data_IF_099221635016
#
_entry.id   IF_099221635016
#
_cell.length_a   1.000
_cell.length_b   1.000
_cell.length_c   1.000
_cell.angle_alpha   90.00
_cell.angle_beta   90.00
_cell.angle_gamma   90.00
#
_symmetry.space_group_name_H-M   'P 1'
#
loop_
_entity.id
_entity.type
_entity.pdbx_description
1 polymer ?
#
# COMPACT_ATOMS: atom_id res chain seq x y z
N UNK A 1 35.51 -6.00 -8.80
CA UNK A 1 35.37 -5.30 -7.73
C UNK A 1 33.78 -6.14 -7.23
N UNK A 2 33.86 -6.48 -5.98
CA UNK A 2 32.42 -7.18 -4.89
C UNK A 2 32.01 -5.93 -4.38
N UNK A 3 30.69 -5.83 -4.66
CA UNK A 3 30.00 -4.85 -4.65
C UNK A 3 29.63 -5.64 -2.61
N UNK A 4 30.03 -4.98 -1.85
CA UNK A 4 29.45 -5.58 -0.12
C UNK A 4 28.05 -4.79 -0.67
N UNK A 5 27.23 -6.13 -0.88
CA UNK A 5 25.76 -5.06 -0.42
C UNK A 5 25.39 -5.32 0.99
N UNK A 6 25.82 -4.06 1.08
CA UNK A 6 24.94 -3.98 2.82
C UNK A 6 23.41 -3.74 2.67
N UNK A 7 22.99 -4.85 3.33
CA UNK A 7 21.48 -4.99 3.14
C UNK A 7 20.79 -4.20 4.20
N UNK A 8 20.62 -3.22 4.34
CA UNK A 8 19.64 -1.76 5.31
C UNK A 8 18.20 -2.69 5.35
N UNK A 9 18.09 -3.06 6.64
CA UNK A 9 17.09 -3.17 6.89
C UNK A 9 16.20 -1.33 7.64
N UNK A 10 14.68 -1.89 7.16
CA UNK A 10 13.76 -0.31 7.84
C UNK A 10 12.80 -0.63 8.30
N UNK A 11 11.72 0.07 8.97
CA UNK A 11 10.72 -0.10 9.28
C UNK A 11 10.11 0.62 8.58
N UNK A 12 8.86 0.07 8.02
CA UNK A 12 7.86 0.88 7.09
C UNK A 12 6.88 0.60 7.55
N UNK A 13 5.96 1.75 7.39
CA UNK A 13 4.46 2.29 8.10
C UNK A 13 3.73 2.13 6.90
N UNK A 14 2.43 1.28 6.71
CA UNK A 14 1.65 1.07 5.49
C UNK A 14 -0.10 1.26 6.57
N UNK A 15 -0.94 2.19 5.57
CA UNK A 15 -2.18 2.03 5.70
C UNK A 15 -2.91 1.05 5.16
N UNK A 16 -3.61 -0.20 6.25
CA UNK A 16 -4.09 -1.59 5.26
C UNK A 16 -5.44 -0.70 5.68
N UNK A 17 -6.33 -1.43 4.60
CA UNK A 17 -7.65 -1.70 4.46
C UNK A 17 -8.25 -3.03 5.28
N UNK A 18 -8.79 -3.24 6.63
CA UNK A 18 -9.24 -3.78 7.13
C UNK A 18 -10.43 -4.89 6.96
N UNK A 19 -11.95 -3.90 6.87
CA UNK A 19 -12.63 -4.30 6.18
C UNK A 19 -13.02 -3.60 5.27
N UNK A 20 -14.00 -4.17 4.25
CA UNK A 20 -14.65 -3.53 3.55
C UNK A 20 -15.79 -2.49 3.91
N UNK A 21 -15.58 -1.25 3.75
CA UNK A 21 -16.41 0.06 4.15
C UNK A 21 -17.53 -0.19 3.48
N UNK A 22 -18.79 -0.02 4.66
CA UNK A 22 -20.44 0.50 3.67
C UNK A 22 -20.72 2.13 4.59
N UNK A 23 -21.05 2.43 3.42
CA UNK A 23 -21.51 4.02 3.61
C UNK A 23 -19.51 4.90 3.57
N UNK A 24 -19.90 5.75 5.04
CA UNK A 24 -18.49 6.43 4.78
C UNK A 24 -17.18 5.80 5.65
N UNK A 25 -16.38 5.79 5.18
CA UNK A 25 -15.26 5.25 5.53
C UNK A 25 -14.85 5.50 7.42
N UNK A 26 -14.46 5.00 8.28
CA UNK A 26 -14.33 4.99 9.95
C UNK A 26 -12.89 4.84 10.01
N UNK A 27 -12.17 5.61 10.18
CA UNK A 27 -10.58 5.01 10.51
C UNK A 27 -10.84 4.22 11.70
N UNK A 28 -11.32 3.88 12.69
CA UNK A 28 -11.14 3.00 13.77
C UNK A 28 -11.38 1.74 13.32
N UNK A 29 -12.61 1.67 12.06
CA UNK A 29 -13.16 0.05 12.19
C UNK A 29 -12.54 -0.01 10.95
N UNK A 30 -12.19 0.65 9.66
CA UNK A 30 -12.19 0.34 8.14
C UNK A 30 -10.68 0.31 8.11
N UNK A 31 -9.60 1.18 8.91
CA UNK A 31 -8.63 1.01 8.37
C UNK A 31 -7.81 0.80 9.32
N UNK A 32 -6.20 0.04 8.95
CA UNK A 32 -5.41 0.13 10.88
C UNK A 32 -3.90 0.44 9.74
N UNK A 33 -3.24 1.19 11.17
CA UNK A 33 -2.27 1.21 10.48
C UNK A 33 -0.80 0.11 11.14
N UNK A 34 -0.30 -0.34 10.25
CA UNK A 34 0.82 -1.79 10.57
C UNK A 34 1.92 -1.39 10.31
N UNK A 35 3.08 -1.76 11.36
CA UNK A 35 4.34 -1.70 11.02
C UNK A 35 5.41 -2.77 10.26
N UNK A 36 5.78 -2.61 9.13
CA UNK A 36 6.57 -3.83 8.46
C UNK A 36 8.12 -3.94 8.63
N UNK A 37 8.78 -4.60 8.15
CA UNK A 37 10.11 -4.49 7.74
C UNK A 37 10.33 -4.46 6.40
N UNK A 38 11.11 -3.66 5.72
CA UNK A 38 11.37 -3.13 4.37
C UNK A 38 12.69 -3.27 4.02
N UNK A 39 13.40 -4.19 3.16
CA UNK A 39 15.19 -3.94 2.45
C UNK A 39 15.13 -2.97 1.80
N UNK A 40 15.70 -2.01 2.05
CA UNK A 40 16.49 -1.33 0.79
C UNK A 40 17.34 -1.75 -0.35
N UNK A 41 16.72 -2.95 -0.76
CA UNK A 41 17.67 -3.39 -2.24
C UNK A 41 17.04 -3.13 -3.59
N UNK A 42 17.42 -2.57 -4.38
CA UNK A 42 17.22 -2.24 -5.70
C UNK A 42 16.31 -3.89 -5.85
N UNK A 43 15.37 -4.12 -6.65
CA UNK A 43 14.64 -5.18 -7.42
C UNK A 43 15.29 -5.85 -8.71
N UNK A 44 15.08 -6.89 -8.53
CA UNK A 44 16.16 -7.47 -9.54
C UNK A 44 15.63 -7.50 -11.15
N UNK A 45 14.19 -7.11 -11.27
CA UNK A 45 13.73 -6.93 -12.28
C UNK A 45 14.49 -5.00 -12.49
N UNK A 46 14.36 -4.78 -13.86
CA UNK A 46 14.64 -3.33 -13.83
C UNK A 46 13.54 -2.42 -14.36
N UNK A 47 12.33 -2.75 -14.51
CA UNK A 47 11.25 -2.47 -14.58
C UNK A 47 10.24 -1.97 -13.38
N UNK A 48 11.13 -2.51 -12.17
CA UNK A 48 10.73 -2.10 -10.68
C UNK A 48 11.29 -1.13 -10.09
N UNK A 49 10.65 0.12 -9.45
CA UNK A 49 11.60 1.21 -8.37
C UNK A 49 11.44 0.74 -6.95
N UNK A 50 12.41 1.05 -6.09
CA UNK A 50 12.01 1.49 -4.69
C UNK A 50 11.46 2.63 -4.86
N UNK A 51 10.42 3.34 -4.06
CA UNK A 51 10.63 4.73 -3.86
C UNK A 51 9.86 5.30 -2.50
N UNK A 52 10.09 6.15 -2.20
CA UNK A 52 9.93 7.06 -0.66
C UNK A 52 8.96 7.33 -0.93
N UNK A 53 7.84 7.24 -0.69
CA UNK A 53 6.46 8.22 -0.65
C UNK A 53 6.86 9.60 0.45
N UNK A 54 6.66 10.79 -0.22
CA UNK A 54 6.68 11.93 0.60
C UNK A 54 5.05 12.78 0.79
N UNK A 55 4.46 12.51 0.01
CA UNK A 55 3.11 12.94 -0.27
C UNK A 55 1.59 11.64 -0.93
N UNK A 56 0.61 11.72 -0.07
CA UNK A 56 0.19 10.60 -0.76
C UNK A 56 -1.20 11.86 -1.08
N UNK A 57 -2.20 11.61 -2.20
CA UNK A 57 -2.99 12.05 -2.41
C UNK A 57 -4.75 11.64 -1.47
N UNK A 58 -5.62 11.91 -1.66
CA UNK A 58 -6.92 11.23 -1.08
C UNK A 58 -8.02 11.86 -2.21
N UNK A 59 -8.26 10.93 -3.12
CA UNK A 59 -9.46 11.70 -4.34
C UNK A 59 -10.59 10.40 -3.82
N UNK A 60 -11.66 11.27 -4.34
CA UNK A 60 -12.77 10.79 -3.95
C UNK A 60 -13.20 9.36 -4.37
N UNK A 61 -12.51 8.95 -5.48
CA UNK A 61 -12.79 7.52 -6.17
C UNK A 61 -12.21 6.76 -5.17
N UNK A 62 -11.10 6.59 -4.13
CA UNK A 62 -10.40 5.83 -3.24
C UNK A 62 -11.80 5.24 -2.51
N UNK A 63 -12.53 6.07 -2.15
CA UNK A 63 -13.50 5.51 -1.23
C UNK A 63 -14.63 3.98 -1.82
N UNK A 64 -14.68 4.32 -3.40
CA UNK A 64 -15.31 3.01 -4.29
C UNK A 64 -14.46 2.12 -4.67
N UNK A 65 -13.04 2.05 -4.24
CA UNK A 65 -12.24 1.13 -4.25
C UNK A 65 -12.26 0.43 -2.80
N UNK A 66 -12.77 1.10 -1.90
CA UNK A 66 -12.78 0.65 -0.42
C UNK A 66 -14.10 -0.52 -0.45
N UNK A 67 -15.60 -0.39 -1.15
CA UNK A 67 -16.45 -0.77 -1.11
C UNK A 67 -15.95 -2.51 -1.61
N UNK A 68 -16.83 -3.46 -1.38
CA UNK A 68 -16.80 -4.81 -1.42
C UNK A 68 -17.09 -4.92 -3.33
N UNK A 69 -18.30 -4.21 -3.42
CA UNK A 69 -19.10 -4.19 -4.90
C UNK A 69 -18.06 -3.71 -6.15
N UNK A 70 -17.85 -4.26 -7.10
CA UNK A 70 -17.81 -3.53 -7.96
C UNK A 70 -17.93 -2.79 -8.66
N UNK A 71 -18.67 -1.48 -8.16
CA UNK A 71 -19.14 -0.25 -8.51
C UNK A 71 -18.34 0.53 -9.92
N UNK A 72 -17.23 -0.06 -9.65
CA UNK A 72 -16.39 0.60 -11.15
C UNK A 72 -15.90 -0.72 -11.97
N UNK A 73 -15.35 -0.52 -13.45
CA UNK A 73 -14.57 -1.70 -13.92
C UNK A 73 -13.23 -1.82 -13.20
N UNK A 74 -13.17 -0.95 -12.27
CA UNK A 74 -11.85 -1.47 -11.27
C UNK A 74 -12.22 -2.08 -10.16
N UNK A 75 -12.19 -3.14 -9.92
CA UNK A 75 -12.14 -3.79 -8.72
C UNK A 75 -11.78 -3.18 -7.23
N UNK A 76 -12.25 -3.79 -6.11
CA UNK A 76 -11.86 -3.27 -4.46
C UNK A 76 -10.77 -3.39 -4.33
N UNK A 77 -10.25 -2.53 -3.39
CA UNK A 77 -8.58 -2.93 -2.86
C UNK A 77 -8.88 -4.48 -1.94
N UNK A 78 -7.92 -4.94 -1.65
CA UNK A 78 -7.67 -6.36 -1.41
C UNK A 78 -7.62 -5.90 0.41
N UNK A 79 -8.34 -6.62 1.17
CA UNK A 79 -8.28 -7.22 2.38
C UNK A 79 -7.06 -7.14 2.80
N UNK A 80 -6.49 -6.32 4.08
CA UNK A 80 -4.93 -6.39 4.78
C UNK A 80 -3.83 -5.94 3.66
N UNK A 81 -3.77 -5.90 2.33
CA UNK A 81 -3.23 -5.29 1.82
C UNK A 81 -3.01 -3.87 1.54
N UNK A 82 -1.60 -2.84 1.62
CA UNK A 82 -1.22 -2.08 1.79
C UNK A 82 -3.00 -0.64 0.66
N UNK A 83 -3.29 -0.06 1.55
CA UNK A 83 -4.54 0.85 0.13
C UNK A 83 -3.59 1.47 -0.92
N UNK A 84 -2.45 1.30 -0.88
CA UNK A 84 -1.89 2.08 -1.89
C UNK A 84 -1.22 1.26 -2.87
N UNK A 85 -1.86 1.20 -3.84
CA UNK A 85 -1.31 0.20 -5.47
C UNK A 85 -0.41 0.77 -6.00
N UNK A 86 0.64 0.63 -5.37
CA UNK A 86 2.61 0.79 -6.14
C UNK A 86 2.57 -1.09 -6.38
N UNK A 87 2.61 -1.66 -7.01
CA UNK A 87 2.93 -2.67 -6.91
C UNK A 87 4.72 -2.70 -7.79
N UNK A 88 5.55 -2.21 -7.00
CA UNK A 88 6.88 -2.46 -7.17
C UNK A 88 7.19 -3.65 -7.24
#
# INVERSE_FOLDING_TARGET
MKIVETVTTLRNKQVVLRNYVTGFPKESLDMKIVETITTLKLPKDPNEVLLKNLYLSYDAYMQILMTKDRLVQVGPYALGRDMVWLKF
#
